data_IF_801319498274
#
_entry.id   IF_801319498274
#
_cell.length_a   1.000
_cell.length_b   1.000
_cell.length_c   1.000
_cell.angle_alpha   90.00
_cell.angle_beta   90.00
_cell.angle_gamma   90.00
#
_symmetry.space_group_name_H-M   'P 1'
#
loop_
_entity.id
_entity.type
_entity.pdbx_description
1 polymer ?
#
# COMPACT_ATOMS: atom_id res chain seq x y z
N UNK A 1 5.25 7.06 21.23
CA UNK A 1 4.65 6.03 19.92
C UNK A 1 4.38 7.56 18.88
N UNK A 2 4.89 7.80 17.41
CA UNK A 2 4.01 8.66 17.26
C UNK A 2 2.88 8.65 16.72
N UNK A 3 1.98 9.56 16.39
CA UNK A 3 0.72 9.37 15.65
C UNK A 3 0.86 10.56 14.02
N UNK A 4 0.24 10.14 12.85
CA UNK A 4 -0.07 10.30 12.14
C UNK A 4 -1.29 11.24 11.95
N UNK A 5 -1.72 12.53 11.36
CA UNK A 5 -2.32 12.52 10.76
C UNK A 5 -3.02 11.51 9.39
N UNK A 6 -4.59 11.10 9.59
CA UNK A 6 -5.08 10.25 8.02
C UNK A 6 -6.07 11.51 8.18
N UNK A 7 -5.37 11.54 6.20
CA UNK A 7 -6.62 12.77 5.65
C UNK A 7 -7.31 11.84 5.08
N UNK A 8 -8.52 12.60 4.65
CA UNK A 8 -9.53 11.56 3.41
C UNK A 8 -8.91 10.70 2.65
N UNK A 9 -8.16 12.30 1.40
CA UNK A 9 -7.13 11.78 0.57
C UNK A 9 -5.79 12.30 0.13
N UNK A 10 -5.11 11.58 -0.17
CA UNK A 10 -3.84 12.69 -0.18
C UNK A 10 -3.93 14.12 -0.54
N UNK A 11 -4.73 14.49 -1.47
CA UNK A 11 -4.82 16.06 -2.04
C UNK A 11 -5.85 16.68 -1.40
N UNK A 12 -6.52 15.87 -0.22
CA UNK A 12 -7.30 16.97 1.15
C UNK A 12 -7.15 17.13 2.35
N UNK A 13 -7.37 18.37 2.71
CA UNK A 13 -6.27 19.30 4.19
C UNK A 13 -7.32 18.18 4.83
N UNK A 14 -8.74 17.84 4.73
CA UNK A 14 -9.62 16.73 5.92
C UNK A 14 -8.63 16.20 6.23
N UNK A 15 -9.10 16.35 7.83
CA UNK A 15 -8.32 15.21 8.97
C UNK A 15 -9.56 14.31 9.26
N UNK A 16 -9.44 12.93 9.26
CA UNK A 16 -10.66 12.11 9.29
C UNK A 16 -10.34 10.68 10.27
N UNK A 17 -9.04 10.70 10.65
CA UNK A 17 -8.61 9.92 11.76
C UNK A 17 -6.98 10.42 12.46
N UNK A 18 -6.70 9.62 13.38
CA UNK A 18 -5.09 9.80 13.52
C UNK A 18 -4.62 8.25 13.89
N UNK A 19 -3.51 7.58 13.03
CA UNK A 19 -2.69 6.26 12.99
C UNK A 19 -1.37 6.28 13.72
N UNK A 20 -1.36 5.05 14.20
CA UNK A 20 0.45 4.85 14.87
C UNK A 20 1.30 4.80 13.15
N UNK A 21 2.36 5.99 13.79
CA UNK A 21 3.11 5.26 12.86
C UNK A 21 4.10 4.11 12.22
N UNK A 22 4.15 3.46 11.25
CA UNK A 22 4.67 1.93 11.10
C UNK A 22 5.56 2.75 10.04
N UNK A 23 6.55 1.60 8.97
CA UNK A 23 7.26 1.44 7.97
C UNK A 23 7.10 -0.09 7.47
N UNK A 24 5.95 -0.38 7.57
CA UNK A 24 5.58 -1.72 7.49
C UNK A 24 5.38 -2.13 5.53
N UNK A 25 5.65 -1.19 4.51
CA UNK A 25 6.05 -1.19 3.65
C UNK A 25 7.33 -0.78 2.95
N UNK A 26 8.53 -0.60 3.80
CA UNK A 26 9.45 -0.65 3.63
C UNK A 26 10.02 -1.50 2.76
N UNK A 27 10.76 -2.08 2.50
CA UNK A 27 11.78 -3.09 1.62
C UNK A 27 13.38 -2.78 1.21
N UNK A 28 13.60 -3.36 1.39
CA UNK A 28 15.70 -3.44 1.13
C UNK A 28 15.71 -3.06 -0.25
N UNK A 29 16.42 -1.72 -0.54
CA UNK A 29 16.38 -1.68 -2.04
C UNK A 29 17.98 -1.89 -2.51
N UNK A 30 18.51 -2.81 -2.24
CA UNK A 30 19.99 -2.76 -1.96
C UNK A 30 20.81 -2.20 -1.58
N UNK A 31 20.56 -0.80 -0.65
CA UNK A 31 21.38 0.58 -0.24
C UNK A 31 20.67 0.80 0.95
N UNK A 32 19.70 0.97 1.12
CA UNK A 32 18.87 1.46 2.35
C UNK A 32 17.13 0.73 2.47
N UNK A 33 16.86 0.69 3.39
CA UNK A 33 15.45 0.28 3.77
C UNK A 33 14.46 1.41 3.54
N UNK A 34 13.42 1.72 3.17
CA UNK A 34 12.80 2.76 2.36
C UNK A 34 11.71 2.22 1.26
N UNK A 35 10.66 2.81 0.73
CA UNK A 35 10.39 2.65 -0.46
C UNK A 35 10.60 3.45 -1.72
N UNK A 36 12.01 2.75 -1.90
CA UNK A 36 12.50 3.25 -3.26
C UNK A 36 13.07 5.09 -3.72
N UNK A 37 12.26 5.80 -2.28
CA UNK A 37 13.32 6.94 -2.58
C UNK A 37 13.93 7.69 -1.02
N UNK A 38 15.33 8.33 -1.47
CA UNK A 38 16.09 8.10 -0.39
C UNK A 38 15.38 9.23 0.67
N UNK A 39 15.23 8.47 1.79
CA UNK A 39 14.93 9.11 3.35
C UNK A 39 13.67 8.83 3.48
N UNK A 40 12.41 8.66 2.92
CA UNK A 40 10.87 8.02 2.37
C UNK A 40 10.92 6.73 2.60
N UNK A 41 9.62 6.85 3.90
CA UNK A 41 9.35 5.60 4.31
C UNK A 41 8.04 5.24 4.15
N UNK A 42 7.54 4.23 3.92
CA UNK A 42 5.97 3.99 3.87
C UNK A 42 5.28 2.89 4.75
N UNK A 43 4.18 3.41 5.15
CA UNK A 43 3.55 2.28 5.97
C UNK A 43 2.10 2.14 5.47
N UNK A 44 1.61 0.73 6.10
CA UNK A 44 0.38 0.77 6.36
C UNK A 44 -0.94 0.30 7.46
N UNK A 45 -1.73 0.47 7.40
CA UNK A 45 -2.82 0.50 8.58
C UNK A 45 -4.28 0.27 7.87
N UNK A 46 -4.83 -0.45 8.98
CA UNK A 46 -6.26 -0.41 8.55
C UNK A 46 -7.82 -0.04 9.77
N UNK A 47 -8.10 1.48 9.75
CA UNK A 47 -9.22 1.63 10.10
C UNK A 47 -10.47 0.54 10.93
N UNK A 48 -10.72 1.25 12.34
CA UNK A 48 -11.40 0.10 12.71
C UNK A 48 -13.19 -0.31 11.90
N UNK A 49 -13.40 1.11 10.87
CA UNK A 49 -14.53 0.98 9.75
C UNK A 49 -14.09 0.24 9.06
N UNK A 50 -13.32 -0.17 8.46
CA UNK A 50 -12.58 -1.26 7.95
C UNK A 50 -11.72 -0.03 6.70
N UNK A 51 -11.47 1.36 6.43
CA UNK A 51 -10.57 1.46 5.64
C UNK A 51 -9.34 1.45 5.58
N UNK A 52 -8.44 1.37 4.46
CA UNK A 52 -7.12 0.94 4.70
C UNK A 52 -6.59 2.84 4.48
N UNK A 53 -5.13 2.94 5.01
CA UNK A 53 -4.65 3.70 5.63
C UNK A 53 -3.10 3.47 4.70
N UNK A 54 -2.65 4.44 3.99
CA UNK A 54 -1.14 4.44 3.52
C UNK A 54 -0.57 5.94 4.26
N UNK A 55 0.65 5.24 5.10
CA UNK A 55 1.54 6.27 5.95
C UNK A 55 2.66 7.05 5.19
N UNK A 56 2.90 7.62 4.89
CA UNK A 56 4.26 8.21 4.59
C UNK A 56 4.92 9.29 5.51
N UNK A 57 6.78 8.62 5.49
CA UNK A 57 7.55 9.22 6.41
C UNK A 57 8.64 9.97 5.87
N UNK A 58 8.93 10.57 5.97
CA UNK A 58 10.33 11.41 5.82
C UNK A 58 11.16 11.80 7.05
N UNK A 59 12.65 11.11 6.40
CA UNK A 59 13.83 11.74 7.50
C UNK A 59 14.36 13.03 7.04
N UNK A 60 13.64 14.00 5.99
CA UNK A 60 13.87 15.33 5.35
C UNK A 60 13.75 15.78 6.42
N UNK A 61 14.68 16.39 6.92
CA UNK A 61 14.20 17.94 7.72
C UNK A 61 13.50 19.26 7.04
N UNK A 62 12.22 18.82 7.87
CA UNK A 62 11.08 20.17 7.66
C UNK A 62 10.18 19.34 6.63
N UNK A 63 10.01 18.05 6.73
CA UNK A 63 8.99 17.19 6.38
C UNK A 63 8.09 16.68 7.57
N UNK A 64 6.94 16.96 6.83
CA UNK A 64 5.59 16.14 8.04
C UNK A 64 5.67 14.98 7.39
N UNK A 65 5.35 13.99 8.15
CA UNK A 65 4.22 12.37 8.10
C UNK A 65 3.31 13.11 8.08
N UNK A 66 2.80 12.17 7.45
CA UNK A 66 1.11 12.15 6.98
C UNK A 66 0.41 10.98 6.32
N UNK A 67 -0.87 10.45 6.27
CA UNK A 67 -1.53 9.65 6.13
C UNK A 67 -2.89 10.00 5.57
N UNK A 68 -2.86 8.67 4.76
CA UNK A 68 -3.96 9.11 3.73
C UNK A 68 -4.91 7.75 3.60
N UNK A 69 -6.56 8.19 3.52
CA UNK A 69 -6.78 6.90 3.36
C UNK A 69 -7.32 6.58 1.67
N UNK A 70 -6.73 5.07 1.53
CA UNK A 70 -7.00 4.48 0.49
C UNK A 70 -7.66 2.75 0.19
N UNK A 71 -8.22 3.18 -1.48
CA UNK A 71 -9.02 2.08 -1.91
C UNK A 71 -8.36 0.41 -1.53
N UNK A 72 -8.93 -0.83 -1.48
CA UNK A 72 -8.14 -1.61 -1.15
C UNK A 72 -7.36 -2.23 -2.20
N UNK A 73 -8.12 -1.50 -3.28
CA UNK A 73 -7.38 -2.08 -4.74
C UNK A 73 -5.89 -1.02 -4.55
N UNK A 74 -5.88 -0.22 -4.43
CA UNK A 74 -4.46 0.85 -4.22
C UNK A 74 -3.79 0.18 -2.93
N UNK A 75 -4.59 -0.03 -2.15
CA UNK A 75 -3.58 -0.33 -0.88
C UNK A 75 -3.08 -2.43 -0.90
N UNK A 76 -3.52 -2.94 -1.96
CA UNK A 76 -2.51 -4.02 -2.25
C UNK A 76 -1.79 -4.43 -3.37
N UNK A 77 -1.72 -2.97 -3.82
CA UNK A 77 -0.66 -2.50 -5.17
C UNK A 77 0.41 -1.95 -4.61
N UNK A 78 0.24 -1.33 -3.42
CA UNK A 78 1.25 -0.55 -2.58
C UNK A 78 2.14 -2.00 -1.51
N UNK A 79 0.98 -3.07 -1.34
CA UNK A 79 2.19 -4.19 -0.13
C UNK A 79 2.68 -4.70 -1.86
N UNK A 80 2.24 -5.25 -2.82
CA UNK A 80 2.91 -5.88 -4.09
C UNK A 80 4.16 -5.20 -4.36
N UNK A 81 4.29 -3.56 -4.38
CA UNK A 81 5.39 -3.23 -5.11
C UNK A 81 6.21 -3.03 -3.84
N UNK A 82 5.92 -2.96 -2.57
CA UNK A 82 7.12 -3.22 -1.94
C UNK A 82 7.65 -4.86 -1.61
N UNK A 83 6.96 -5.61 -2.12
CA UNK A 83 7.30 -7.09 -1.98
C UNK A 83 7.18 -7.73 -0.96
N UNK A 84 6.02 -6.82 0.20
CA UNK A 84 6.11 -7.30 1.52
C UNK A 84 4.69 -8.14 1.79
N UNK A 85 4.71 -9.10 0.92
CA UNK A 85 3.33 -10.17 0.69
C UNK A 85 2.94 -10.83 2.00
N UNK A 86 3.60 -10.96 3.03
CA UNK A 86 3.49 -11.67 4.15
C UNK A 86 2.61 -11.03 5.31
N UNK A 87 2.32 -9.43 4.55
CA UNK A 87 1.53 -8.78 5.02
C UNK A 87 -0.32 -9.00 5.05
N UNK A 88 0.03 -9.59 3.81
CA UNK A 88 -0.90 -10.46 3.36
C UNK A 88 -1.99 -11.31 4.49
N UNK A 89 -0.92 -12.35 5.19
CA UNK A 89 -1.23 -13.04 6.14
C UNK A 89 -1.92 -12.58 8.04
N UNK A 90 -1.52 -11.25 8.02
CA UNK A 90 -1.95 -10.52 8.87
C UNK A 90 -3.85 -10.48 9.19
N UNK A 91 -4.49 -10.86 9.62
CA UNK A 91 -5.74 -11.21 10.24
C UNK A 91 -6.75 -9.39 9.29
N UNK A 92 -5.94 -8.72 9.50
CA UNK A 92 -6.23 -7.43 9.25
C UNK A 92 -6.17 -6.86 7.66
N UNK A 93 -5.09 -7.53 7.12
CA UNK A 93 -5.46 -7.53 5.61
C UNK A 93 -6.01 -8.87 4.99
N UNK A 94 -6.76 -9.52 5.62
CA UNK A 94 -7.91 -10.56 5.05
C UNK A 94 -8.52 -10.54 3.60
N UNK A 95 -9.10 -9.42 3.29
CA UNK A 95 -9.60 -8.79 2.38
C UNK A 95 -8.72 -8.73 1.17
N UNK A 96 -7.24 -7.92 1.52
CA UNK A 96 -6.27 -7.69 0.57
C UNK A 96 -6.10 -9.01 -0.16
N UNK A 97 -5.30 -10.15 0.94
CA UNK A 97 -5.48 -12.14 0.23
C UNK A 97 -6.19 -12.08 -0.61
N UNK A 98 -7.77 -12.12 -0.07
CA UNK A 98 -8.30 -12.61 -1.30
C UNK A 98 -8.55 -12.34 -2.45
N UNK A 99 -7.95 -10.30 -2.52
CA UNK A 99 -7.87 -9.68 -3.43
C UNK A 99 -6.85 -10.58 -4.70
N UNK A 100 -5.58 -10.40 -3.94
CA UNK A 100 -4.49 -11.33 -4.25
C UNK A 100 -4.88 -12.20 -5.07
N UNK A 101 -5.18 -13.28 -4.26
CA UNK A 101 -6.17 -14.68 -4.63
C UNK A 101 -6.35 -14.61 -6.22
N UNK A 102 -7.43 -13.54 -6.09
CA UNK A 102 -8.19 -13.11 -7.23
C UNK A 102 -7.36 -12.77 -8.55
N UNK A 103 -6.37 -12.22 -8.18
CA UNK A 103 -5.36 -11.42 -9.11
C UNK A 103 -4.44 -12.64 -9.64
N UNK A 104 -4.09 -13.55 -9.03
CA UNK A 104 -3.38 -14.78 -9.14
C UNK A 104 -3.85 -15.47 -9.87
N UNK A 105 -5.22 -15.95 -9.94
CA UNK A 105 -6.12 -16.80 -10.79
C UNK A 105 -6.73 -16.05 -11.98
N UNK A 106 -6.08 -14.53 -12.34
CA UNK A 106 -5.84 -14.50 -13.65
C UNK A 106 -5.29 -15.06 -14.86
N UNK A 107 -5.50 -15.99 -15.32
CA UNK A 107 -4.35 -16.71 -16.13
C UNK A 107 -4.18 -15.20 -17.49
N UNK A 108 -3.37 -15.36 -18.48
CA UNK A 108 -2.98 -14.45 -19.39
C UNK A 108 -4.15 -15.38 -20.23
N UNK A 109 -4.93 -14.22 -21.27
CA UNK A 109 -5.29 -14.43 -22.20
C UNK A 109 -4.35 -14.43 -23.46
N UNK A 110 -3.46 -15.40 -23.78
CA UNK A 110 -2.99 -15.35 -24.94
C UNK A 110 -3.82 -15.15 -26.33
N UNK A 111 -4.48 -13.98 -26.65
CA UNK A 111 -4.98 -13.91 -27.87
C UNK A 111 -3.99 -14.12 -29.15
N UNK A 112 -3.64 -15.24 -29.35
CA UNK A 112 -2.65 -15.84 -30.58
C UNK A 112 -3.76 -17.10 -31.57
N UNK A 113 -4.78 -16.58 -31.01
CA UNK A 113 -5.87 -16.96 -32.94
C UNK A 113 -6.67 -15.67 -33.25
N UNK A 114 -5.85 -15.08 -34.24
CA UNK A 114 -6.30 -14.86 -35.48
C UNK A 114 -5.20 -15.21 -36.28
N UNK A 115 -5.83 -15.89 -37.05
CA UNK A 115 -7.10 -16.13 -38.07
C UNK A 115 -7.15 -17.29 -38.75
N UNK A 116 -8.42 -18.38 -38.95
CA UNK A 116 -8.33 -18.96 -39.40
C UNK A 116 -8.69 -18.91 -41.14
N UNK A 117 -8.49 -19.11 -42.05
CA UNK A 117 -9.02 -19.38 -43.33
C UNK A 117 -7.92 -19.36 -44.40
N UNK A 118 -8.05 -20.46 -45.12
CA UNK A 118 -7.97 -20.46 -46.57
C UNK A 118 -6.62 -20.21 -47.79
#
# INVERSE_FOLDING_TARGET
MRRVNVYESEFCNKIVARVKYNEKLDYWNGRNWGNGGLGMHKGITKLKDGRFVIIIGSQIQGSKDYAYIVSKEEALQEVLESGNVELLEEQKFAELKTLYEKLCDLEEIDEAETTSEQ
#
